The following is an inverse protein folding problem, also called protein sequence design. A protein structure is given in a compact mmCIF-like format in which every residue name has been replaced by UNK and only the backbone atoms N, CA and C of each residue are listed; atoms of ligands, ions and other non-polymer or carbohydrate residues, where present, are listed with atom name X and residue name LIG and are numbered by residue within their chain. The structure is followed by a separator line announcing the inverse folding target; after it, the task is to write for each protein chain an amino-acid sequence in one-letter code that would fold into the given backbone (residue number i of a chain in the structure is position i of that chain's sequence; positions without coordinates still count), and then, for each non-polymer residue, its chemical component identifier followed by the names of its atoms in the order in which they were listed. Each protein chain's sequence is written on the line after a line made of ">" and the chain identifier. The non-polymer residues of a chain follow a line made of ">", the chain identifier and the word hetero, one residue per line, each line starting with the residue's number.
data_IF_898006553118
#
_entry.id   IF_898006553118
#
_cell.length_a   1.000
_cell.length_b   1.000
_cell.length_c   1.000
_cell.angle_alpha   90.00
_cell.angle_beta   90.00
_cell.angle_gamma   90.00
#
_symmetry.space_group_name_H-M   'P 1'
#
loop_
_entity.id
_entity.type
_entity.pdbx_description
1 polymer ?
#
# COMPACT_ATOMS: atom_id res chain seq x y z
N UNK A 1 0.60 -15.20 26.25
CA UNK A 1 -1.16 -14.61 25.22
C UNK A 1 -0.44 -14.85 23.71
N UNK A 2 -0.82 -15.70 23.18
CA UNK A 2 -0.20 -15.77 21.70
C UNK A 2 -1.10 -14.85 20.03
N UNK A 3 -0.40 -14.40 19.59
CA UNK A 3 -0.98 -13.78 17.78
C UNK A 3 -1.31 -12.42 18.11
N UNK A 4 -1.45 -11.46 17.04
CA UNK A 4 -1.65 -11.79 15.73
C UNK A 4 -0.47 -11.01 14.84
N UNK A 5 0.45 -12.37 14.96
CA UNK A 5 1.34 -12.21 13.84
C UNK A 5 1.15 -12.24 12.62
N UNK A 6 -0.24 -13.21 12.20
CA UNK A 6 -0.38 -14.11 11.13
C UNK A 6 -1.22 -13.41 9.63
N UNK A 7 -1.73 -12.20 9.75
CA UNK A 7 -1.79 -11.12 8.62
C UNK A 7 -0.98 -10.98 8.16
N UNK A 8 0.49 -10.58 8.12
CA UNK A 8 1.53 -10.05 7.63
C UNK A 8 1.81 -11.06 7.14
N UNK A 9 1.79 -12.45 7.22
CA UNK A 9 2.81 -12.99 7.05
C UNK A 9 2.77 -13.95 5.38
N UNK A 10 1.56 -13.72 5.07
CA UNK A 10 0.73 -14.34 3.66
C UNK A 10 1.40 -13.61 2.68
N UNK A 11 2.33 -12.58 2.73
CA UNK A 11 2.53 -11.55 1.95
C UNK A 11 4.36 -11.91 1.34
N UNK A 12 4.72 -12.55 1.69
CA UNK A 12 6.17 -12.68 1.47
C UNK A 12 6.63 -14.02 0.62
N UNK A 13 6.05 -14.72 0.20
CA UNK A 13 5.89 -16.50 -0.50
C UNK A 13 6.14 -16.38 -1.76
N UNK A 14 5.77 -15.13 -2.57
CA UNK A 14 5.91 -14.81 -4.05
C UNK A 14 7.02 -14.17 -4.54
N UNK A 15 7.71 -13.79 -3.78
CA UNK A 15 8.61 -12.49 -4.35
C UNK A 15 10.39 -12.95 -5.06
N UNK A 16 9.84 -14.15 -5.86
CA UNK A 16 11.27 -14.41 -6.38
C UNK A 16 11.04 -14.53 -7.88
N UNK A 17 10.08 -13.78 -8.49
CA UNK A 17 9.47 -13.52 -10.21
C UNK A 17 8.99 -12.78 -10.75
N UNK A 18 8.37 -11.61 -9.95
CA UNK A 18 7.91 -10.44 -10.65
C UNK A 18 8.84 -9.96 -12.05
N UNK A 19 9.14 -10.49 -12.61
CA UNK A 19 9.56 -9.91 -14.07
C UNK A 19 8.70 -9.28 -14.78
N UNK A 20 8.57 -8.13 -15.23
CA UNK A 20 7.48 -7.97 -16.76
C UNK A 20 8.15 -8.59 -17.59
N UNK A 21 7.24 -9.47 -18.50
CA UNK A 21 7.81 -10.44 -19.89
C UNK A 21 8.07 -9.24 -20.78
N UNK A 22 8.96 -9.45 -21.47
CA UNK A 22 9.82 -8.92 -22.16
C UNK A 22 8.48 -8.51 -23.73
N UNK A 23 7.44 -8.79 -23.92
CA UNK A 23 6.45 -8.58 -24.69
C UNK A 23 5.02 -7.80 -23.72
N UNK A 24 5.39 -7.41 -22.36
CA UNK A 24 3.98 -6.65 -21.56
C UNK A 24 4.17 -4.89 -22.73
N UNK A 25 3.12 -5.01 -22.56
CA UNK A 25 2.58 -3.06 -22.98
C UNK A 25 3.15 -1.94 -22.55
N UNK A 26 3.89 -1.51 -22.59
CA UNK A 26 4.59 -0.28 -21.95
C UNK A 26 3.64 0.66 -20.63
N UNK A 27 2.11 0.52 -20.77
CA UNK A 27 1.38 0.92 -19.81
C UNK A 27 1.44 -0.24 -18.50
N UNK A 28 1.70 -1.32 -18.91
CA UNK A 28 1.47 -2.84 -18.17
C UNK A 28 2.85 -2.32 -17.21
N UNK A 29 3.99 -2.22 -17.59
CA UNK A 29 5.41 -2.10 -17.30
C UNK A 29 5.34 -1.49 -16.69
N UNK A 30 5.14 0.28 -16.70
CA UNK A 30 4.85 1.11 -15.77
C UNK A 30 4.45 1.31 -14.67
N UNK A 31 2.76 0.64 -14.51
CA UNK A 31 2.24 -0.23 -13.28
C UNK A 31 2.80 -0.89 -12.31
N UNK A 32 3.67 -2.32 -13.28
CA UNK A 32 4.34 -3.21 -12.24
C UNK A 32 5.30 -2.60 -11.69
N UNK A 33 6.16 -1.46 -12.41
CA UNK A 33 7.32 -0.88 -11.90
C UNK A 33 6.93 0.05 -10.72
N UNK A 34 5.83 0.47 -10.40
CA UNK A 34 5.30 1.41 -9.31
C UNK A 34 5.17 0.95 -8.13
N UNK A 35 4.08 -0.86 -8.47
CA UNK A 35 4.13 -1.58 -7.38
C UNK A 35 5.27 -1.80 -7.05
N UNK A 36 6.43 -2.69 -7.34
CA UNK A 36 7.59 -2.76 -7.14
C UNK A 36 8.35 -1.97 -6.10
N UNK A 37 8.16 -0.16 -6.42
CA UNK A 37 8.69 0.87 -5.85
C UNK A 37 7.56 0.57 -4.08
N UNK A 38 6.57 0.63 -4.21
CA UNK A 38 5.70 0.74 -3.20
C UNK A 38 5.84 -0.51 -2.18
N UNK A 39 5.85 -1.79 -2.51
CA UNK A 39 6.74 -2.51 -2.09
C UNK A 39 8.00 -2.53 -1.06
N UNK A 40 9.19 -2.14 -2.14
CA UNK A 40 10.54 -1.30 -1.38
C UNK A 40 9.74 -0.61 -0.23
N UNK A 41 9.14 0.50 -0.87
CA UNK A 41 8.98 1.43 0.69
C UNK A 41 8.43 0.79 1.64
N UNK A 42 7.73 -0.09 1.47
CA UNK A 42 6.69 -0.91 2.76
C UNK A 42 8.05 -1.70 3.60
N UNK A 43 8.82 -2.43 2.89
CA UNK A 43 9.77 -3.13 3.42
C UNK A 43 10.51 -2.34 4.13
N UNK A 44 11.18 -1.16 3.58
CA UNK A 44 11.55 0.00 4.43
C UNK A 44 11.27 0.21 5.97
N UNK A 45 9.58 0.58 5.77
CA UNK A 45 8.92 1.38 6.81
C UNK A 45 9.12 0.20 7.64
N UNK A 46 9.05 -0.97 7.71
CA UNK A 46 9.61 -1.68 8.96
C UNK A 46 10.49 -1.60 9.81
N UNK A 47 11.28 -0.92 9.07
CA UNK A 47 12.24 -0.73 10.26
C UNK A 47 12.30 0.97 11.04
N UNK A 48 11.29 1.25 11.03
CA UNK A 48 11.22 2.79 11.39
C UNK A 48 10.57 2.52 12.73
N UNK A 49 11.35 3.19 13.60
CA UNK A 49 10.77 3.10 14.89
C UNK A 49 9.40 4.01 15.14
N UNK A 50 8.34 3.25 16.15
CA UNK A 50 7.38 3.81 16.09
C UNK A 50 7.27 5.25 16.83
N UNK A 51 8.59 5.33 18.30
CA UNK A 51 8.42 6.47 19.11
C UNK A 51 9.15 7.40 18.17
N UNK A 52 9.61 7.14 16.49
CA UNK A 52 10.37 8.55 15.96
C UNK A 52 9.34 9.30 15.48
N UNK A 53 8.46 10.02 15.61
CA UNK A 53 7.66 10.73 14.77
C UNK A 53 7.79 11.42 13.70
N UNK A 54 8.60 11.83 13.56
CA UNK A 54 9.74 12.47 12.42
C UNK A 54 9.80 11.40 11.23
N UNK A 55 10.07 10.24 11.23
CA UNK A 55 9.93 9.20 10.70
C UNK A 55 8.88 8.42 9.68
N UNK A 56 8.11 8.09 10.65
CA UNK A 56 6.63 8.09 11.31
C UNK A 56 5.89 8.55 9.85
N UNK A 57 6.07 9.98 10.26
CA UNK A 57 5.64 11.29 8.78
C UNK A 57 5.96 10.98 7.85
N UNK A 58 7.48 10.91 7.97
CA UNK A 58 7.79 10.82 6.51
C UNK A 58 7.71 9.46 5.77
N UNK A 59 7.44 8.37 6.55
CA UNK A 59 7.23 7.58 5.32
C UNK A 59 5.70 7.13 5.46
N UNK A 60 5.20 7.47 5.67
CA UNK A 60 3.17 7.46 5.59
C UNK A 60 3.51 8.64 4.68
N UNK A 61 4.21 9.52 4.86
CA UNK A 61 3.85 10.23 3.47
C UNK A 61 4.58 9.95 1.90
N UNK A 62 5.56 9.09 1.94
CA UNK A 62 6.35 8.60 0.82
C UNK A 62 5.63 7.12 0.64
N UNK A 63 4.40 6.68 1.46
CA UNK A 63 3.85 5.35 1.08
C UNK A 63 2.74 6.08 -0.11
N UNK A 64 1.86 7.35 0.90
CA UNK A 64 1.21 8.21 0.06
C UNK A 64 1.51 8.35 -1.45
N UNK A 65 2.38 9.42 -1.73
CA UNK A 65 3.09 9.14 -2.94
C UNK A 65 3.24 8.30 -3.67
N UNK A 66 3.50 7.50 -3.15
CA UNK A 66 3.97 6.08 -4.09
C UNK A 66 2.48 5.27 -4.42
N UNK A 67 1.68 5.42 -3.51
CA UNK A 67 0.41 4.87 -3.54
C UNK A 67 -0.44 5.80 -5.52
N UNK A 68 -0.10 6.99 -4.71
CA UNK A 68 -0.39 8.52 -5.78
C UNK A 68 0.01 7.60 -7.37
N UNK A 69 0.92 7.72 -7.33
CA UNK A 69 1.80 7.48 -9.03
C UNK A 69 1.62 5.48 -9.22
N UNK A 70 1.01 4.93 -8.52
CA UNK A 70 0.61 3.70 -8.37
C UNK A 70 -0.92 3.79 -9.16
N UNK A 71 -1.98 4.41 -8.30
CA UNK A 71 -3.08 5.03 -8.93
C UNK A 71 -3.31 5.36 -10.13
N UNK A 72 -2.01 6.35 -10.97
CA UNK A 72 -2.02 6.99 -11.41
C UNK A 72 -1.51 5.69 -12.97
N UNK A 73 -1.07 5.11 -12.74
CA UNK A 73 -0.48 4.07 -13.72
C UNK A 73 -1.45 2.69 -13.28
N UNK A 74 -2.54 2.93 -12.75
CA UNK A 74 -3.17 1.61 -12.59
C UNK A 74 -4.12 1.97 -13.60
N UNK A 75 -4.75 0.59 -14.84
CA UNK A 75 -5.48 0.26 -15.50
C UNK A 75 -6.94 0.77 -15.14
N UNK A 76 -8.05 1.44 -16.08
CA UNK A 76 -9.05 1.70 -15.86
C UNK A 76 -9.72 1.23 -15.05
N UNK A 77 -10.15 -0.54 -15.43
CA UNK A 77 -10.69 -1.41 -15.09
C UNK A 77 -10.82 -1.55 -13.35
N UNK A 78 -9.73 -1.43 -13.05
CA UNK A 78 -9.22 -1.70 -11.61
C UNK A 78 -8.36 -0.17 -10.88
N UNK A 79 -9.01 0.90 -11.92
CA UNK A 79 -8.64 2.60 -10.98
C UNK A 79 -9.16 2.55 -9.87
N UNK A 80 -11.05 1.68 -9.90
CA UNK A 80 -11.84 2.67 -8.51
C UNK A 80 -10.90 1.28 -7.54
N UNK A 81 -10.69 0.35 -7.42
CA UNK A 81 -10.25 -0.63 -6.27
C UNK A 81 -8.90 0.41 -5.90
N UNK A 82 -7.85 0.98 -6.53
CA UNK A 82 -6.85 1.29 -6.53
C UNK A 82 -7.18 3.14 -5.71
N UNK A 83 -8.31 3.67 -6.33
CA UNK A 83 -8.65 5.11 -5.99
C UNK A 83 -9.17 4.75 -4.47
N UNK A 84 -9.27 3.99 -3.59
CA UNK A 84 -10.13 3.46 -2.26
C UNK A 84 -8.69 3.15 -1.57
N UNK A 85 -7.92 3.23 -2.07
CA UNK A 85 -6.27 2.60 -1.37
C UNK A 85 -5.68 3.53 -1.07
N UNK A 86 -5.67 4.21 -2.26
CA UNK A 86 -4.89 6.09 -2.59
C UNK A 86 -5.50 7.29 -1.50
N UNK A 87 -6.81 6.57 -1.54
CA UNK A 87 -7.75 7.84 -0.78
C UNK A 87 -7.19 6.98 0.57
N UNK A 88 -7.63 6.19 0.97
CA UNK A 88 -7.52 5.52 2.78
C UNK A 88 -5.87 6.29 3.25
N UNK A 89 -5.04 5.80 2.56
CA UNK A 89 -3.67 5.98 2.34
C UNK A 89 -3.09 7.34 2.62
N UNK A 90 -3.50 8.56 2.27
CA UNK A 90 -3.94 9.55 1.80
C UNK A 90 -4.78 10.38 3.57
N UNK A 91 -5.44 9.48 3.67
CA UNK A 91 -6.21 10.18 5.05
C UNK A 91 -5.38 9.76 6.09
N UNK A 92 -5.14 8.44 6.34
CA UNK A 92 -3.86 8.07 7.46
C UNK A 92 -3.20 9.21 7.36
N UNK A 93 -2.18 9.56 6.30
CA UNK A 93 -0.89 10.60 6.14
C UNK A 93 -1.50 11.78 6.47
N UNK A 94 -2.64 12.28 6.41
CA UNK A 94 -3.42 13.74 6.72
C UNK A 94 -3.45 13.66 8.60
N UNK A 95 -4.30 12.13 8.88
CA UNK A 95 -4.39 12.06 10.16
C UNK A 95 -3.29 12.33 11.17
N UNK A 96 -2.14 11.57 10.33
CA UNK A 96 -0.98 11.26 11.08
C UNK A 96 -0.07 12.99 11.23
N UNK A 97 -0.40 13.49 10.15
CA UNK A 97 -0.01 14.94 9.96
C UNK A 97 -0.23 15.96 10.48
N UNK A 98 -1.80 15.76 11.42
CA UNK A 98 -2.49 16.79 11.69
C UNK A 98 -2.75 16.44 12.95
N UNK A 99 -2.49 15.74 13.73
CA UNK A 99 -2.24 14.74 15.35
C UNK A 99 -1.02 15.17 15.81
N UNK A 100 -0.94 15.40 17.32
CA UNK A 100 0.11 15.71 17.83
C UNK A 100 0.57 14.29 18.62
N UNK A 101 1.82 14.10 18.60
CA UNK A 101 2.71 12.54 19.10
C UNK A 101 2.59 12.89 20.37
N UNK A 102 2.76 13.86 20.70
CA UNK A 102 2.75 14.08 22.49
C UNK A 102 1.06 14.02 23.09
N UNK A 103 0.34 13.59 22.62
CA UNK A 103 -1.38 13.53 22.49
C UNK A 103 -1.79 12.17 22.38
N UNK A 104 -1.23 11.14 22.41
CA UNK A 104 -1.29 9.52 21.42
C UNK A 104 -3.07 9.23 21.84
N UNK A 105 -4.19 9.47 22.72
CA UNK A 105 -5.13 9.57 22.63
C UNK A 105 -5.96 10.19 21.91
N UNK A 106 -5.72 11.34 21.27
CA UNK A 106 -6.10 12.02 20.15
C UNK A 106 -5.88 11.91 18.76
N UNK A 107 -4.44 11.16 18.92
CA UNK A 107 -3.93 10.67 17.89
C UNK A 107 -4.56 9.38 17.39
N UNK A 108 -4.66 8.35 18.30
CA UNK A 108 -5.76 7.08 18.23
C UNK A 108 -6.96 7.08 17.77
N UNK A 109 -7.41 8.13 18.22
CA UNK A 109 -9.01 8.84 17.90
C UNK A 109 -9.28 8.98 16.51
N UNK A 110 -8.55 9.66 15.79
CA UNK A 110 -8.08 10.36 14.54
C UNK A 110 -7.66 9.28 13.50
N UNK A 111 -6.87 8.29 13.73
CA UNK A 111 -6.37 7.09 13.38
C UNK A 111 -7.58 6.32 12.99
N UNK A 112 -8.21 6.03 14.29
CA UNK A 112 -9.45 4.99 14.21
C UNK A 112 -11.01 5.73 13.64
N UNK A 113 -11.32 6.91 13.40
CA UNK A 113 -12.23 7.87 12.21
C UNK A 113 -11.90 7.42 10.96
N UNK A 114 -10.03 7.36 10.46
CA UNK A 114 -10.27 7.06 9.43
C UNK A 114 -10.36 5.57 8.92
N UNK A 115 -10.16 4.85 9.85
CA UNK A 115 -10.03 3.30 9.78
C UNK A 115 -11.76 2.74 9.88
N UNK A 116 -12.27 3.51 10.32
CA UNK A 116 -13.68 3.17 10.28
C UNK A 116 -14.62 3.97 9.09
N UNK A 117 -14.12 5.06 8.45
CA UNK A 117 -14.82 6.03 7.34
C UNK A 117 -14.23 4.58 6.16
N UNK A 118 -13.57 4.04 6.33
CA UNK A 118 -13.04 3.07 5.16
C UNK A 118 -13.29 1.44 5.27
N UNK A 119 -14.35 1.01 6.15
CA UNK A 119 -13.84 -0.21 6.98
C UNK A 119 -15.09 -1.39 6.07
N UNK A 120 -15.85 -0.91 5.49
CA UNK A 120 -16.80 -1.41 4.34
C UNK A 120 -16.02 -1.44 3.16
N UNK A 121 -14.82 -0.63 2.67
CA UNK A 121 -14.69 -0.58 1.43
C UNK A 121 -13.19 -0.84 1.29
N UNK A 122 -12.76 -0.75 2.36
CA UNK A 122 -10.67 -1.11 2.04
C UNK A 122 -10.67 -2.24 2.12
N UNK A 123 -11.34 -3.52 2.66
CA UNK A 123 -10.89 -4.73 2.58
C UNK A 123 -11.09 -5.78 1.19
N UNK A 124 -12.74 -5.13 0.59
CA UNK A 124 -13.05 -5.58 -0.50
C UNK A 124 -11.97 -5.24 -2.11
N UNK A 125 -11.43 -3.72 -1.95
CA UNK A 125 -10.47 -2.91 -2.79
C UNK A 125 -9.66 -3.42 -3.10
N UNK A 126 -8.85 -4.02 -1.70
CA UNK A 126 -7.14 -4.64 -1.25
C UNK A 126 -7.31 -5.91 -1.89
N UNK A 127 -8.26 -6.84 -1.80
CA UNK A 127 -8.43 -7.94 -2.51
C UNK A 127 -8.16 -7.86 -3.95
N UNK A 128 -9.45 -6.68 -4.27
CA UNK A 128 -9.15 -6.86 -5.74
C UNK A 128 -8.01 -6.53 -6.15
N UNK A 129 -7.83 -5.38 -5.96
CA UNK A 129 -6.70 -5.26 -6.13
C UNK A 129 -5.46 -5.87 -6.14
N UNK A 130 -5.09 -6.53 -5.17
CA UNK A 130 -3.95 -7.66 -5.46
C UNK A 130 -4.25 -8.74 -6.03
N UNK A 131 -5.65 -9.27 -6.21
CA UNK A 131 -5.81 -10.35 -7.56
C UNK A 131 -5.33 -9.73 -8.56
N UNK A 132 -5.78 -8.05 -9.17
CA UNK A 132 -5.31 -7.62 -10.39
C UNK A 132 -3.85 -7.79 -10.27
N UNK A 133 -3.36 -7.13 -9.22
CA UNK A 133 -1.43 -7.38 -9.57
C UNK A 133 -0.91 -8.48 -9.67
N UNK A 134 -1.42 -9.27 -9.09
CA UNK A 134 -1.03 -10.98 -9.14
C UNK A 134 -1.10 -11.45 -10.20
N UNK A 135 -1.83 -10.91 -11.12
CA UNK A 135 -1.94 -11.51 -12.14
C UNK A 135 -1.48 -10.50 -13.48
N UNK A 136 -1.10 -8.90 -12.94
CA UNK A 136 -0.91 -8.49 -14.35
C UNK A 136 0.76 -8.38 -14.07
N UNK A 137 1.52 -8.60 -12.90
CA UNK A 137 3.14 -8.56 -12.89
C UNK A 137 3.62 -9.45 -12.30
N UNK A 138 2.66 -10.80 -12.74
CA UNK A 138 3.21 -12.23 -12.66
C UNK A 138 4.00 -13.02 -14.07
N UNK A 139 5.15 -12.93 -13.96
CA UNK A 139 5.94 -13.65 -15.24
C UNK A 139 5.16 -14.56 -15.93
N UNK A 140 4.68 -14.58 -17.24
CA UNK A 140 4.22 -15.59 -18.04
C UNK A 140 4.69 -16.77 -17.87
N UNK A 141 4.51 -18.09 -18.51
CA UNK A 141 5.67 -18.96 -18.79
C UNK A 141 6.73 -18.58 -19.76
N UNK A 142 7.76 -19.05 -19.19
CA UNK A 142 8.79 -18.69 -20.12
C UNK A 142 8.80 -19.89 -21.15
N UNK A 143 9.25 -19.54 -22.68
CA UNK A 143 9.04 -20.48 -23.29
C UNK A 143 10.15 -21.73 -23.61
#
# INVERSE_FOLDING_TARGET
>A
MRAPSLLLSIFLLALSSFGCGKNDSPSTQSFCRSISELQLNDALSLNISVNDDAKVRLAIGQTATLMAKVLAETPNKNQKDAAIISAFINALSDAVSKSDFDKPLERAAALSAVQQAFAASLYPAVSKFNAFTARACSPGPRP
#
